data_IF_738260131919
#
_entry.id   IF_738260131919
#
_cell.length_a   1.000
_cell.length_b   1.000
_cell.length_c   1.000
_cell.angle_alpha   90.00
_cell.angle_beta   90.00
_cell.angle_gamma   90.00
#
_symmetry.space_group_name_H-M   'P 1'
#
loop_
_entity.id
_entity.type
_entity.pdbx_description
1 polymer ?
#
# COMPACT_ATOMS: atom_id res chain seq x y z
N UNK A 1 -15.37 -12.33 -2.63
CA UNK A 1 -15.09 -11.11 -2.53
C UNK A 1 -13.95 -10.29 -3.71
N UNK A 2 -15.21 -9.86 -4.32
CA UNK A 2 -14.47 -9.35 -5.60
C UNK A 2 -14.33 -7.64 -5.43
N UNK A 3 -12.40 -7.30 -4.87
CA UNK A 3 -12.58 -5.77 -4.88
C UNK A 3 -10.95 -5.51 -5.08
N UNK A 4 -10.33 -4.68 -5.11
CA UNK A 4 -9.28 -4.43 -5.23
C UNK A 4 -7.86 -4.80 -4.31
N UNK A 5 -8.58 -5.20 -2.95
CA UNK A 5 -7.94 -6.00 -1.46
C UNK A 5 -7.60 -7.75 -2.53
N UNK A 6 -8.55 -8.39 -3.10
CA UNK A 6 -8.17 -9.50 -3.93
C UNK A 6 -6.36 -9.48 -3.81
N UNK A 7 -6.00 -8.59 -4.22
CA UNK A 7 -4.26 -8.46 -4.76
C UNK A 7 -3.62 -9.10 -3.67
N UNK A 8 -3.80 -8.77 -2.30
CA UNK A 8 -3.42 -8.83 -1.02
C UNK A 8 -3.33 -10.81 -0.87
N UNK A 9 -2.18 -11.43 -1.13
CA UNK A 9 -2.10 -12.30 -0.86
C UNK A 9 -1.54 -13.13 0.09
N UNK A 10 -2.45 -13.55 1.37
CA UNK A 10 -2.42 -13.97 2.93
C UNK A 10 -2.59 -13.28 3.67
N UNK A 11 -3.14 -11.86 4.03
CA UNK A 11 -2.87 -10.80 4.18
C UNK A 11 -4.13 -10.14 4.92
N UNK A 12 -5.06 -11.22 5.54
CA UNK A 12 -6.97 -11.02 5.59
C UNK A 12 -6.92 -9.96 6.66
N UNK A 13 -6.06 -9.83 7.76
CA UNK A 13 -6.17 -9.00 8.56
C UNK A 13 -5.86 -7.89 8.47
N UNK A 14 -4.88 -7.35 7.86
CA UNK A 14 -4.42 -6.28 7.68
C UNK A 14 -5.48 -5.86 6.14
N UNK A 15 -6.18 -6.77 5.38
CA UNK A 15 -7.24 -6.43 4.52
C UNK A 15 -8.16 -5.93 5.33
N UNK A 16 -9.01 -6.67 6.48
CA UNK A 16 -9.67 -6.19 7.31
C UNK A 16 -9.33 -4.80 7.62
N UNK A 17 -8.66 -4.45 8.42
CA UNK A 17 -8.03 -2.98 8.90
C UNK A 17 -8.01 -2.24 7.90
N UNK A 18 -7.75 -2.02 7.26
CA UNK A 18 -7.66 -1.24 5.48
C UNK A 18 -8.64 -0.87 5.03
N UNK A 19 -9.72 -1.67 4.97
CA UNK A 19 -10.90 -1.92 4.70
C UNK A 19 -12.25 -1.02 5.77
N UNK A 20 -11.63 -1.44 7.33
CA UNK A 20 -12.40 -0.89 8.42
C UNK A 20 -12.04 0.35 8.28
N UNK A 21 -10.56 1.18 8.31
CA UNK A 21 -10.41 2.34 8.19
C UNK A 21 -10.80 3.58 6.94
N UNK A 22 -10.73 3.04 5.37
CA UNK A 22 -11.51 3.27 4.74
C UNK A 22 -13.42 3.73 4.75
N UNK A 23 -13.96 2.57 5.19
CA UNK A 23 -15.23 2.67 6.08
C UNK A 23 -15.37 4.15 6.99
N UNK A 24 -14.20 4.38 8.29
CA UNK A 24 -14.60 5.46 9.13
C UNK A 24 -14.32 6.53 8.40
N UNK A 25 -13.06 6.47 7.23
CA UNK A 25 -12.88 8.02 6.37
C UNK A 25 -14.25 8.57 5.73
N UNK A 26 -15.37 7.75 5.19
CA UNK A 26 -16.53 8.05 4.95
C UNK A 26 -17.57 8.48 5.75
N UNK A 27 -17.56 8.29 6.75
CA UNK A 27 -18.10 8.48 8.01
C UNK A 27 -19.18 7.88 8.28
N UNK A 28 -19.04 6.44 7.15
CA UNK A 28 -20.34 5.48 7.78
C UNK A 28 -19.34 4.26 7.85
N UNK A 29 -19.60 3.93 9.67
CA UNK A 29 -19.09 2.56 9.79
C UNK A 29 -20.39 1.88 10.37
N UNK A 30 -20.79 0.93 9.55
CA UNK A 30 -22.11 0.04 9.25
C UNK A 30 -21.79 -0.51 10.32
N UNK A 31 -21.28 -0.83 11.68
CA UNK A 31 -21.44 -1.34 13.02
C UNK A 31 -20.62 -0.90 13.99
N UNK A 32 -20.88 -0.15 14.77
CA UNK A 32 -20.77 0.42 16.43
C UNK A 32 -19.50 -0.13 16.80
N UNK A 33 -18.67 -0.54 16.07
CA UNK A 33 -17.21 -1.44 16.63
C UNK A 33 -16.53 0.08 16.67
N UNK A 34 -16.46 0.51 17.84
CA UNK A 34 -15.53 1.88 18.38
C UNK A 34 -14.35 0.93 18.40
N UNK A 35 -13.42 1.08 17.95
CA UNK A 35 -12.12 0.36 17.99
C UNK A 35 -10.81 -0.14 17.18
N UNK A 36 -11.40 -0.38 15.72
CA UNK A 36 -10.66 -0.95 14.34
C UNK A 36 -10.39 -0.21 13.81
N UNK A 37 -11.77 0.80 13.54
CA UNK A 37 -11.64 1.29 12.14
C UNK A 37 -11.49 2.85 12.19
N UNK A 38 -10.63 3.58 12.88
CA UNK A 38 -10.44 5.12 13.27
C UNK A 38 -9.28 5.24 11.57
N UNK A 39 -9.87 5.88 11.21
CA UNK A 39 -9.20 7.20 10.22
C UNK A 39 -7.97 7.74 10.16
N UNK A 40 -6.50 7.78 9.55
CA UNK A 40 -5.51 8.54 10.46
C UNK A 40 -5.16 8.87 8.86
N UNK A 41 -4.14 9.86 8.88
CA UNK A 41 -3.90 10.75 8.07
C UNK A 41 -2.28 10.21 7.21
N UNK A 42 -1.65 9.32 8.70
CA UNK A 42 -0.49 8.81 8.27
C UNK A 42 -0.49 7.42 8.23
N UNK A 43 0.02 6.67 7.72
CA UNK A 43 0.23 4.96 7.93
C UNK A 43 1.54 4.40 7.70
N UNK A 44 2.37 3.84 8.38
CA UNK A 44 3.66 3.02 8.03
C UNK A 44 3.01 1.45 7.87
N UNK A 45 3.51 1.00 6.42
CA UNK A 45 2.50 -0.22 5.73
C UNK A 45 4.34 -0.52 6.22
N UNK A 46 4.50 -1.94 6.76
CA UNK A 46 5.95 -2.52 6.77
C UNK A 46 5.73 -4.48 6.37
N UNK A 47 6.93 -4.80 5.84
CA UNK A 47 7.08 -6.31 5.93
C UNK A 47 8.43 -6.04 4.92
N UNK A 48 8.57 -7.83 4.70
CA UNK A 48 9.44 -8.52 4.21
C UNK A 48 9.39 -8.10 2.81
N UNK A 49 10.92 -7.88 1.87
CA UNK A 49 10.12 -8.23 0.14
C UNK A 49 9.54 -9.09 -0.02
N UNK A 50 8.92 -8.40 -0.91
CA UNK A 50 7.65 -9.38 -1.60
C UNK A 50 6.01 -9.56 -0.54
N UNK A 51 6.30 -9.00 0.61
CA UNK A 51 4.96 -9.19 1.27
C UNK A 51 3.90 -8.62 0.74
N UNK A 52 4.29 -7.42 -0.41
CA UNK A 52 3.03 -6.77 -0.67
C UNK A 52 2.89 -5.67 -0.06
N UNK A 53 3.82 -4.42 0.29
CA UNK A 53 3.11 -3.57 1.40
C UNK A 53 2.84 -2.37 -0.32
N UNK A 54 4.03 -2.10 -0.72
CA UNK A 54 3.08 -1.10 -1.64
C UNK A 54 1.85 -1.96 -2.98
N UNK A 55 1.43 -3.10 -3.05
CA UNK A 55 -0.09 -3.16 -3.03
C UNK A 55 -0.94 -3.19 -1.66
N UNK A 56 -0.76 -3.44 -1.03
CA UNK A 56 -1.51 -3.03 0.80
C UNK A 56 -1.87 -1.35 0.07
N UNK A 57 -0.50 -0.67 0.05
CA UNK A 57 -0.82 1.17 -0.14
C UNK A 57 -1.55 1.61 -1.02
N UNK A 58 -1.38 0.80 -2.59
CA UNK A 58 -2.32 1.03 -3.79
C UNK A 58 -4.15 0.71 -2.98
N UNK A 59 -3.98 -0.54 -2.85
CA UNK A 59 -5.65 -1.16 -2.45
C UNK A 59 -6.11 -0.09 -1.39
N UNK A 60 -5.43 -0.05 -0.40
CA UNK A 60 -5.71 1.42 0.43
C UNK A 60 -5.91 2.65 -0.06
N UNK A 61 -5.80 3.04 -0.80
CA UNK A 61 -5.35 4.60 -1.76
C UNK A 61 -6.80 4.36 -2.37
N UNK A 62 -7.17 3.20 -3.15
CA UNK A 62 -7.97 2.92 -4.38
C UNK A 62 -9.60 2.58 -3.23
N UNK A 63 -9.12 1.96 -2.10
CA UNK A 63 -10.43 2.02 -1.05
C UNK A 63 -11.04 3.35 -0.58
N UNK A 64 -9.87 4.16 -0.25
CA UNK A 64 -10.38 6.29 0.12
C UNK A 64 -11.03 6.53 -0.99
N UNK A 65 -10.63 6.52 -2.21
CA UNK A 65 -11.06 7.24 -3.53
C UNK A 65 -12.66 6.17 -3.83
N UNK A 66 -12.93 5.35 -3.58
CA UNK A 66 -13.67 3.99 -4.10
C UNK A 66 -15.17 4.99 -3.81
N UNK A 67 -15.80 5.27 -5.14
CA UNK A 67 -17.05 5.89 -4.82
C UNK A 67 -18.09 4.94 -4.84
N UNK A 68 -18.36 3.61 -4.76
CA UNK A 68 -19.23 2.54 -4.48
C UNK A 68 -19.78 2.87 -2.76
N UNK A 69 -20.97 2.61 -2.98
CA UNK A 69 -21.40 2.71 -1.61
C UNK A 69 -21.29 1.64 -0.99
N UNK A 70 -21.70 0.35 -1.49
CA UNK A 70 -21.67 -1.37 -0.84
C UNK A 70 -20.07 -1.53 0.24
N UNK A 71 -19.02 -1.48 -0.52
CA UNK A 71 -18.17 -1.82 -0.23
C UNK A 71 -16.77 -1.05 -0.84
N UNK A 72 -15.53 -0.51 0.03
CA UNK A 72 -14.47 0.51 0.07
C UNK A 72 -13.86 -0.64 -0.64
N UNK A 73 -13.25 -0.27 -1.96
CA UNK A 73 -12.38 -0.55 -2.88
C UNK A 73 -12.90 -2.10 -3.73
N UNK A 74 -14.61 -1.40 -4.28
CA UNK A 74 -15.27 -2.07 -5.25
C UNK A 74 -14.63 -3.28 -6.26
N UNK A 75 -12.96 -2.36 -6.90
CA UNK A 75 -12.34 -2.32 -7.80
C UNK A 75 -13.33 -2.56 -9.34
N UNK A 76 -14.06 -2.26 -9.55
CA UNK A 76 -14.88 -1.53 -10.29
C UNK A 76 -15.29 -0.18 -11.13
N UNK A 77 -15.66 0.87 -9.70
CA UNK A 77 -15.55 2.01 -10.30
C UNK A 77 -14.44 2.72 -10.76
N UNK A 78 -14.55 3.79 -11.59
CA UNK A 78 -13.61 4.83 -12.34
C UNK A 78 -12.15 4.78 -11.14
N UNK A 79 -12.59 5.41 -9.57
CA UNK A 79 -11.76 5.71 -8.62
C UNK A 79 -10.93 4.46 -8.80
N UNK A 80 -11.30 3.60 -8.14
CA UNK A 80 -10.85 2.75 -8.13
C UNK A 80 -9.68 1.71 -9.27
N UNK A 81 -10.11 1.91 -10.76
CA UNK A 81 -9.43 1.33 -11.57
C UNK A 81 -8.68 2.43 -12.10
N UNK A 82 -8.52 3.46 -11.82
CA UNK A 82 -7.68 4.73 -12.17
C UNK A 82 -6.60 4.64 -11.10
N UNK A 83 -6.82 4.52 -10.20
CA UNK A 83 -5.84 3.99 -8.91
C UNK A 83 -4.81 3.02 -8.72
N UNK A 84 -5.76 1.87 -9.70
CA UNK A 84 -4.62 0.42 -9.54
C UNK A 84 -4.13 0.41 -11.24
N UNK A 85 -4.23 1.35 -11.95
CA UNK A 85 -3.69 1.73 -12.93
C UNK A 85 -2.34 2.36 -12.83
N UNK A 86 -2.71 3.25 -11.41
CA UNK A 86 -1.39 4.32 -11.38
C UNK A 86 -1.53 5.66 -11.76
N UNK A 87 -3.22 5.63 -12.30
CA UNK A 87 -2.63 7.12 -13.40
C UNK A 87 -4.54 8.23 -13.24
N UNK A 88 -4.60 7.52 -11.32
CA UNK A 88 -5.68 8.80 -10.14
C UNK A 88 -4.91 9.88 -9.84
N UNK A 89 -5.41 10.57 -10.53
CA UNK A 89 -4.82 12.24 -10.60
C UNK A 89 -4.41 13.06 -8.91
N UNK A 90 -5.01 12.18 -7.76
CA UNK A 90 -4.96 12.74 -6.47
C UNK A 90 -4.27 11.57 -6.15
N UNK A 91 -3.59 10.60 -6.42
CA UNK A 91 -3.02 9.65 -5.93
C UNK A 91 -1.58 10.02 -6.37
N UNK A 92 -0.27 10.29 -5.71
CA UNK A 92 1.07 10.23 -6.07
C UNK A 92 1.79 9.13 -5.74
N UNK A 93 2.52 8.15 -5.96
CA UNK A 93 3.34 7.03 -5.78
C UNK A 93 5.23 7.95 -6.14
N UNK A 94 5.29 7.53 -5.24
CA UNK A 94 6.94 8.14 -5.27
C UNK A 94 7.74 6.71 -5.22
N UNK A 95 8.67 6.16 -6.40
CA UNK A 95 9.38 4.91 -6.26
C UNK A 95 10.53 5.97 -6.63
N UNK A 96 11.63 5.76 -5.32
CA UNK A 96 13.27 6.93 -5.70
C UNK A 96 13.51 5.97 -6.64
N UNK A 97 14.33 6.99 -7.89
CA UNK A 97 14.83 6.53 -9.32
C UNK A 97 16.43 6.38 -8.48
N UNK A 98 16.61 7.10 -7.20
CA UNK A 98 18.19 6.45 -7.36
C UNK A 98 18.23 6.10 -5.31
N UNK A 99 19.24 6.40 -4.73
CA UNK A 99 19.19 5.54 -3.67
C UNK A 99 19.16 6.05 -2.93
N UNK A 100 18.45 7.22 -2.37
CA UNK A 100 17.76 7.88 -1.49
C UNK A 100 16.78 9.35 -1.87
N UNK A 101 15.88 9.16 -1.23
CA UNK A 101 14.86 10.13 -1.35
C UNK A 101 15.22 11.38 -0.95
N UNK A 102 15.28 12.60 -1.01
CA UNK A 102 15.73 14.41 -0.74
C UNK A 102 15.07 15.00 -0.36
N UNK A 103 15.58 15.75 0.38
CA UNK A 103 14.77 17.26 0.67
C UNK A 103 13.96 17.96 -0.30
N UNK A 104 14.55 18.01 -1.29
CA UNK A 104 13.85 18.64 -2.53
C UNK A 104 12.54 18.24 -2.77
N UNK A 105 13.03 16.81 -3.51
CA UNK A 105 12.20 15.95 -3.72
C UNK A 105 10.74 15.32 -2.84
N UNK A 106 11.23 15.54 -1.35
CA UNK A 106 10.23 15.87 -0.21
C UNK A 106 9.08 17.26 -0.12
N UNK A 107 10.03 18.11 -0.11
CA UNK A 107 9.20 19.65 -0.58
C UNK A 107 8.26 19.24 -1.62
N UNK A 108 8.78 19.43 -2.80
CA UNK A 108 8.08 19.27 -4.07
C UNK A 108 6.67 18.59 -3.77
N UNK A 109 7.10 17.00 -3.31
CA UNK A 109 5.78 16.25 -3.28
C UNK A 109 5.14 16.85 -1.89
N UNK A 110 5.53 17.33 -0.54
CA UNK A 110 4.49 17.87 0.42
C UNK A 110 4.06 18.96 -0.28
N UNK A 111 4.35 20.28 -1.04
CA UNK A 111 3.40 20.99 -1.78
C UNK A 111 2.71 20.81 -2.68
N UNK A 112 2.74 19.63 -3.38
CA UNK A 112 1.75 18.74 -4.15
C UNK A 112 0.33 17.87 -3.32
N UNK A 113 0.98 17.49 -2.14
CA UNK A 113 -0.07 17.07 -1.16
C UNK A 113 -0.95 17.94 -0.60
N UNK A 114 -0.73 19.31 -0.84
CA UNK A 114 -1.32 20.59 0.21
C UNK A 114 -2.08 20.92 -0.51
N UNK A 115 -2.29 20.23 -1.93
CA UNK A 115 -3.59 21.31 -3.31
C UNK A 115 -4.42 20.35 -2.31
N UNK A 116 -6.55 20.30 -2.79
CA UNK A 116 -7.15 20.12 -2.88
C UNK A 116 -7.48 19.21 -3.56
N UNK A 117 -7.65 17.85 -3.17
CA UNK A 117 -8.25 16.68 -4.07
C UNK A 117 -9.31 17.53 -5.46
N UNK A 118 -8.79 16.96 -6.50
CA UNK A 118 -9.31 17.44 -7.77
C UNK A 118 -10.55 16.40 -8.34
N UNK A 119 -10.64 15.23 -8.28
CA UNK A 119 -11.38 14.00 -8.46
C UNK A 119 -11.79 13.36 -7.37
N UNK A 120 -11.20 13.19 -6.73
CA UNK A 120 -11.25 12.39 -5.19
C UNK A 120 -11.82 13.01 -4.08
N UNK A 121 -11.71 12.09 -3.18
CA UNK A 121 -12.13 12.80 -1.54
C UNK A 121 -10.40 12.66 -0.96
N UNK A 122 -9.55 12.65 -1.41
CA UNK A 122 -8.40 12.46 -0.44
C UNK A 122 -7.04 12.60 -1.77
N UNK A 123 -5.88 13.70 -1.31
CA UNK A 123 -5.08 13.49 -2.03
C UNK A 123 -4.05 12.54 -1.24
N UNK A 124 -3.49 12.12 -1.78
CA UNK A 124 -3.02 10.15 -1.60
C UNK A 124 -1.85 10.29 -1.94
N UNK A 125 -0.82 10.20 -0.86
CA UNK A 125 0.61 10.67 -1.21
C UNK A 125 1.50 8.75 -0.76
N UNK A 126 1.78 7.75 -1.73
CA UNK A 126 2.53 6.38 -1.24
C UNK A 126 4.16 6.74 -1.63
N UNK A 127 4.70 7.03 -0.59
CA UNK A 127 6.30 6.43 -0.47
C UNK A 127 6.63 4.93 -0.46
N UNK A 128 6.85 4.38 -1.46
CA UNK A 128 7.57 3.58 -1.39
C UNK A 128 9.01 3.33 -0.99
N UNK A 129 9.12 2.40 -0.63
CA UNK A 129 10.79 2.20 -0.13
C UNK A 129 11.55 3.86 1.05
N UNK A 130 10.34 3.60 2.00
CA UNK A 130 10.31 4.97 3.27
C UNK A 130 11.98 5.11 4.27
N UNK A 131 12.31 3.58 3.94
CA UNK A 131 13.94 3.31 4.41
C UNK A 131 14.40 4.47 3.69
N UNK A 132 14.68 4.74 2.41
CA UNK A 132 15.45 5.61 2.08
C UNK A 132 15.41 7.19 1.64
N UNK A 133 14.53 7.59 2.57
CA UNK A 133 14.40 9.06 2.88
C UNK A 133 15.63 9.31 3.71
N UNK A 134 16.35 10.62 3.15
CA UNK A 134 17.58 11.34 3.88
C UNK A 134 16.74 11.86 5.00
N UNK A 135 17.97 11.94 6.37
CA UNK A 135 16.99 12.68 7.50
C UNK A 135 16.65 13.68 7.12
N UNK A 136 16.99 14.79 6.44
CA UNK A 136 16.53 15.94 5.95
C UNK A 136 15.21 15.92 5.41
N UNK A 137 15.07 14.65 4.53
CA UNK A 137 13.81 14.00 3.85
C UNK A 137 12.62 13.77 4.49
N UNK A 138 13.29 12.93 5.78
CA UNK A 138 12.43 12.49 7.05
C UNK A 138 11.93 13.82 7.53
N UNK A 139 12.57 14.87 8.05
CA UNK A 139 12.10 16.14 8.70
C UNK A 139 11.13 16.62 7.98
N UNK A 140 11.10 16.69 6.65
CA UNK A 140 10.55 17.60 5.85
C UNK A 140 8.97 16.69 6.16
N UNK A 141 9.00 15.33 5.83
CA UNK A 141 7.85 14.70 5.70
C UNK A 141 7.47 15.01 7.84
N UNK A 142 8.05 14.84 8.35
CA UNK A 142 7.54 14.81 9.83
C UNK A 142 6.81 15.65 10.26
N UNK A 143 7.09 17.09 9.60
CA UNK A 143 5.92 18.73 9.76
C UNK A 143 5.29 18.35 9.30
N UNK A 144 4.83 17.68 8.03
CA UNK A 144 3.56 18.06 7.41
C UNK A 144 2.78 16.30 8.41
N UNK A 145 3.50 15.43 8.75
CA UNK A 145 2.50 14.13 9.62
C UNK A 145 1.89 14.97 10.75
N UNK A 146 2.84 15.72 11.69
CA UNK A 146 2.43 16.63 12.54
C UNK A 146 0.88 17.51 12.48
N UNK A 147 1.01 18.24 11.61
CA UNK A 147 -0.11 19.39 10.66
C UNK A 147 -0.65 18.79 8.91
N UNK A 148 -1.24 18.06 9.59
CA UNK A 148 -1.51 17.96 7.62
C UNK A 148 -2.39 18.31 7.10
N UNK A 149 -2.17 18.54 6.21
CA UNK A 149 -3.11 19.34 5.32
C UNK A 149 -4.37 18.71 5.21
N UNK A 150 -5.69 19.40 4.69
CA UNK A 150 -7.16 18.52 4.98
C UNK A 150 -7.15 17.86 3.96
N UNK A 151 -7.68 16.81 4.03
CA UNK A 151 -7.97 15.54 3.17
C UNK A 151 -6.58 14.77 2.56
N UNK A 152 -5.60 15.10 3.31
CA UNK A 152 -4.40 14.60 3.09
C UNK A 152 -4.00 13.32 3.54
N UNK A 153 -3.29 12.14 3.01
CA UNK A 153 -2.98 10.63 3.52
C UNK A 153 -1.99 10.56 2.85
N UNK A 154 -1.01 10.33 4.01
CA UNK A 154 0.79 9.85 3.88
C UNK A 154 0.34 7.99 3.81
N UNK A 155 0.85 7.33 3.15
CA UNK A 155 0.76 6.10 2.89
C UNK A 155 2.45 5.56 3.12
N UNK A 156 3.48 5.15 3.91
CA UNK A 156 4.65 5.30 3.79
C UNK A 156 4.95 2.99 4.10
N UNK A 157 5.71 3.00 3.04
CA UNK A 157 6.10 1.35 2.52
C UNK A 157 7.68 1.51 3.27
N UNK A 158 8.01 0.40 3.98
CA UNK A 158 9.26 0.69 4.44
C UNK A 158 9.35 -1.08 5.12
N UNK A 159 10.36 -1.85 5.16
CA UNK A 159 10.68 -3.39 4.97
C UNK A 159 10.32 -3.86 6.88
N UNK A 160 10.77 -2.55 8.10
CA UNK A 160 10.37 -2.97 9.12
C UNK A 160 9.97 -1.59 10.00
N UNK A 161 10.02 -1.61 10.94
CA UNK A 161 9.60 -0.44 12.07
C UNK A 161 10.79 -0.14 12.80
N UNK A 162 11.79 -1.19 12.89
CA UNK A 162 14.32 -0.35 12.92
C UNK A 162 14.09 1.06 13.01
N UNK A 163 14.67 1.85 13.80
CA UNK A 163 15.21 3.06 14.11
C UNK A 163 16.11 3.30 12.06
N UNK A 164 16.82 2.28 11.82
CA UNK A 164 17.30 1.79 10.32
C UNK A 164 16.74 1.70 9.44
N UNK A 165 15.46 1.47 9.35
CA UNK A 165 14.63 1.40 8.23
C UNK A 165 13.78 2.63 7.88
N UNK A 166 13.29 3.33 9.38
CA UNK A 166 12.33 4.23 10.00
C UNK A 166 12.41 4.99 11.22
N UNK A 167 12.21 6.71 11.13
CA UNK A 167 13.05 7.54 11.97
C UNK A 167 11.36 7.06 13.29
N UNK A 168 12.21 6.98 14.37
CA UNK A 168 11.53 6.81 15.52
C UNK A 168 10.20 7.98 15.53
N UNK A 169 10.41 8.79 15.43
CA UNK A 169 9.75 10.41 15.14
C UNK A 169 8.62 9.92 13.95
N UNK A 170 8.91 9.82 13.15
CA UNK A 170 7.62 9.22 12.20
C UNK A 170 7.38 8.06 12.36
N UNK A 171 7.59 7.10 13.12
CA UNK A 171 6.83 5.59 13.33
C UNK A 171 6.00 5.93 14.39
N UNK A 172 5.93 6.85 15.70
CA UNK A 172 5.03 7.26 16.51
C UNK A 172 4.32 8.24 16.29
N UNK A 173 3.85 9.09 14.66
CA UNK A 173 2.81 9.58 14.17
C UNK A 173 2.23 8.72 13.50
N UNK A 174 2.72 7.56 12.82
CA UNK A 174 1.71 7.06 11.80
C UNK A 174 0.98 5.64 12.35
N UNK A 175 -0.03 5.14 12.26
CA UNK A 175 -0.39 4.06 12.18
C UNK A 175 -0.17 2.68 12.19
N UNK A 176 0.61 1.95 12.54
CA UNK A 176 1.23 0.87 11.79
C UNK A 176 0.82 -0.49 11.69
N UNK A 177 1.18 -0.86 10.51
CA UNK A 177 0.27 -2.26 9.68
C UNK A 177 1.44 -3.00 9.03
N UNK A 178 1.52 -4.04 9.88
CA UNK A 178 2.28 -4.94 9.72
C UNK A 178 1.98 -6.01 8.53
N UNK A 179 2.79 -6.37 7.23
CA UNK A 179 2.07 -7.95 6.44
C UNK A 179 3.41 -9.04 6.67
N UNK A 180 2.70 -10.06 6.37
CA UNK A 180 3.69 -10.90 6.51
C UNK A 180 3.98 -11.80 5.53
N UNK A 181 5.13 -12.32 5.48
CA UNK A 181 5.34 -13.24 4.50
C UNK A 181 4.46 -14.69 4.20
N UNK A 182 3.95 -13.80 2.36
CA UNK A 182 2.72 -14.76 1.97
C UNK A 182 3.12 -16.60 2.09
N UNK A 183 2.60 -17.74 2.46
CA UNK A 183 2.80 -18.85 2.30
C UNK A 183 3.37 -19.14 1.13
N UNK A 184 3.85 -20.46 1.10
CA UNK A 184 3.74 -21.03 -0.56
C UNK A 184 2.17 -21.55 -1.05
N UNK A 185 1.93 -22.08 -0.08
CA UNK A 185 -0.07 -22.34 -0.55
C UNK A 185 -0.59 -21.04 -1.11
N UNK A 186 -0.60 -19.58 -0.51
CA UNK A 186 -1.43 -18.35 -1.07
C UNK A 186 -0.73 -18.20 -2.33
N UNK A 187 0.47 -18.12 -2.37
CA UNK A 187 1.10 -17.79 -3.95
C UNK A 187 0.81 -19.01 -4.66
N UNK A 188 0.59 -19.77 -4.23
CA UNK A 188 0.58 -21.05 -5.45
C UNK A 188 -0.61 -21.20 -6.01
N UNK A 189 -1.82 -20.69 -4.79
CA UNK A 189 -3.33 -20.44 -4.89
C UNK A 189 -3.61 -19.21 -5.85
N UNK A 190 -3.01 -18.06 -5.80
CA UNK A 190 -2.94 -16.75 -6.73
C UNK A 190 -2.43 -16.97 -8.14
N UNK A 191 -1.71 -17.78 -8.29
CA UNK A 191 -0.71 -18.15 -10.05
C UNK A 191 -1.63 -19.11 -10.68
N UNK A 192 -2.17 -20.04 -9.70
CA UNK A 192 -3.38 -20.76 -10.17
C UNK A 192 -4.66 -20.10 -10.80
N UNK A 193 -5.00 -19.07 -9.63
CA UNK A 193 -6.91 -18.28 -10.21
C UNK A 193 -6.89 -17.01 -10.91
N UNK A 194 -5.57 -16.42 -10.99
CA UNK A 194 -5.35 -15.24 -11.40
C UNK A 194 -4.33 -15.25 -12.50
N UNK A 195 -3.80 -15.94 -12.45
CA UNK A 195 -2.14 -16.59 -14.13
C UNK A 195 -2.32 -17.44 -14.48
N UNK A 196 -3.55 -18.03 -14.11
CA UNK A 196 -4.22 -19.28 -14.86
C UNK A 196 -3.17 -20.62 -15.15
N UNK A 197 -2.24 -20.74 -14.25
CA UNK A 197 -0.77 -21.32 -14.40
C UNK A 197 -1.02 -22.81 -14.21
N UNK A 198 -0.35 -24.38 -14.31
CA UNK A 198 -0.93 -25.22 -13.87
C UNK A 198 -0.32 -25.72 -12.69
N UNK A 199 -1.40 -26.29 -11.66
CA UNK A 199 -0.43 -26.25 -10.58
C UNK A 199 0.62 -26.58 -10.09
N UNK A 200 1.30 -28.09 -11.27
CA UNK A 200 2.73 -28.67 -10.62
C UNK A 200 3.55 -26.99 -10.78
N UNK A 201 3.32 -26.00 -11.88
CA UNK A 201 4.16 -25.26 -11.90
C UNK A 201 3.96 -24.07 -10.78
N UNK A 202 2.63 -23.62 -10.50
CA UNK A 202 2.46 -22.78 -9.54
C UNK A 202 3.10 -22.89 -8.39
N UNK A 203 2.83 -24.50 -7.70
CA UNK A 203 3.40 -24.67 -6.83
C UNK A 203 4.49 -24.59 -6.47
N UNK A 204 5.66 -25.34 -7.79
CA UNK A 204 6.74 -25.23 -7.90
C UNK A 204 7.90 -23.63 -7.82
N UNK A 205 6.47 -22.82 -8.49
CA UNK A 205 7.45 -21.17 -8.66
C UNK A 205 7.24 -20.47 -7.25
N UNK A 206 6.14 -20.94 -6.39
CA UNK A 206 5.71 -20.37 -5.16
C UNK A 206 6.87 -21.09 -3.93
N UNK A 207 7.50 -22.55 -4.23
CA UNK A 207 8.00 -22.95 -2.95
C UNK A 207 9.82 -22.36 -2.90
N UNK A 208 9.61 -21.53 -4.64
CA UNK A 208 11.20 -21.68 -4.56
C UNK A 208 11.09 -19.66 -4.37
N UNK A 209 10.24 -19.00 -4.69
CA UNK A 209 10.28 -17.67 -4.19
C UNK A 209 10.66 -16.95 -3.26
N UNK A 210 10.68 -17.94 -2.14
CA UNK A 210 10.87 -17.25 -0.51
C UNK A 210 9.67 -16.37 0.01
N UNK A 211 8.45 -16.32 -0.59
CA UNK A 211 7.50 -16.11 0.00
C UNK A 211 7.22 -14.54 -1.19
N UNK A 212 7.82 -14.26 -2.02
CA UNK A 212 7.59 -12.80 -2.81
C UNK A 212 6.73 -13.50 -4.13
N UNK A 213 5.75 -12.96 -4.38
CA UNK A 213 4.53 -13.23 -5.27
C UNK A 213 5.28 -12.76 -6.87
N UNK A 214 5.89 -11.68 -6.57
CA UNK A 214 6.36 -10.78 -8.02
C UNK A 214 7.60 -12.17 -8.42
N UNK A 215 8.37 -12.62 -7.74
CA UNK A 215 9.15 -13.44 -8.29
C UNK A 215 9.08 -14.64 -8.61
N UNK A 216 7.76 -15.11 -7.46
CA UNK A 216 6.94 -16.31 -7.67
C UNK A 216 6.16 -16.29 -9.73
N UNK A 217 5.69 -14.90 -9.93
CA UNK A 217 5.39 -14.86 -11.19
C UNK A 217 6.53 -15.25 -12.50
N UNK A 218 7.30 -13.96 -11.98
CA UNK A 218 8.34 -13.91 -12.90
C UNK A 218 9.01 -15.71 -13.35
N UNK A 219 9.27 -16.10 -11.79
CA UNK A 219 9.98 -17.60 -11.98
C UNK A 219 8.67 -19.03 -13.23
N UNK A 220 7.93 -18.23 -13.55
CA UNK A 220 6.35 -19.19 -13.38
C UNK A 220 6.83 -18.76 -15.00
N UNK A 221 6.84 -17.58 -15.69
CA UNK A 221 6.31 -17.54 -16.81
C UNK A 221 7.72 -16.94 -17.85
N UNK A 222 8.78 -16.60 -17.37
CA UNK A 222 10.27 -16.24 -17.92
C UNK A 222 11.15 -17.31 -17.68
N UNK A 223 11.12 -18.37 -18.75
CA UNK A 223 12.32 -19.55 -18.85
C UNK A 223 14.13 -18.63 -18.52
N UNK A 224 13.65 -17.77 -18.50
CA UNK A 224 15.68 -17.05 -18.49
C UNK A 224 15.33 -17.06 -16.77
N UNK A 225 14.77 -17.05 -16.31
CA UNK A 225 14.01 -16.63 -14.63
C UNK A 225 14.66 -17.85 -14.05
N UNK A 226 14.76 -18.96 -14.87
CA UNK A 226 14.84 -20.05 -13.97
C UNK A 226 16.33 -20.74 -14.20
N UNK A 227 17.21 -20.67 -14.93
CA UNK A 227 18.69 -20.34 -14.76
C UNK A 227 19.28 -19.87 -14.36
#
# INVERSE_FOLDING_TARGET
MSGVFTRLVGQSAVESELVGAAWAARGDSPHGTAGTGSMTHAWLITGPPGSGRSVAALCFAAALQCTSESTPGCGQCRACTTAMAGTHADIRRVIPEGLSIGVDEMRDLVAAASRRPSTGRWQIVIIEDADRLTEGGANVLLKVVEEPPASTVFLLCAPSVDPEDIAITLRSRCRHVALLTPSADDIAQVLMERDGLAEAEARWAAAVSGGHVGRARRLATDPEARA
#
